data_IF_904750773666
#
_entry.id   IF_904750773666
#
_cell.length_a   1.000
_cell.length_b   1.000
_cell.length_c   1.000
_cell.angle_alpha   90.00
_cell.angle_beta   90.00
_cell.angle_gamma   90.00
#
_symmetry.space_group_name_H-M   'P 1'
#
loop_
_entity.id
_entity.type
_entity.pdbx_description
1 polymer ?
#
# COMPACT_ATOMS: atom_id res chain seq x y z
N UNK A 1 -6.10 -15.88 -16.24
CA UNK A 1 -5.62 -16.09 -14.55
C UNK A 1 -4.07 -15.53 -14.51
N UNK A 2 -3.65 -16.44 -13.95
CA UNK A 2 -2.20 -15.85 -13.56
C UNK A 2 -1.41 -15.59 -14.57
N UNK A 3 -0.79 -16.57 -15.47
CA UNK A 3 -0.61 -15.78 -16.87
C UNK A 3 -0.43 -14.49 -16.98
N UNK A 4 -1.16 -14.20 -17.07
CA UNK A 4 -1.86 -12.20 -17.32
C UNK A 4 -1.14 -11.97 -16.71
N UNK A 5 -1.29 -12.05 -15.35
CA UNK A 5 -0.44 -11.11 -14.02
C UNK A 5 0.90 -10.93 -14.15
N UNK A 6 1.68 -12.38 -14.20
CA UNK A 6 2.95 -12.53 -14.94
C UNK A 6 3.38 -11.29 -15.68
N UNK A 7 2.85 -11.02 -17.10
CA UNK A 7 2.77 -10.30 -17.64
C UNK A 7 3.50 -8.67 -17.52
N UNK A 8 2.29 -8.56 -16.98
CA UNK A 8 2.09 -7.31 -16.62
C UNK A 8 2.92 -7.34 -14.94
N UNK A 9 3.95 -7.81 -14.62
CA UNK A 9 4.56 -7.99 -13.55
C UNK A 9 5.89 -7.12 -14.32
N UNK A 10 6.11 -7.49 -15.49
CA UNK A 10 7.50 -6.85 -16.17
C UNK A 10 6.96 -5.90 -17.22
N UNK A 11 6.25 -6.31 -17.84
CA UNK A 11 5.87 -5.31 -18.83
C UNK A 11 4.69 -4.13 -18.96
N UNK A 12 3.96 -3.66 -17.58
CA UNK A 12 3.54 -2.89 -17.00
C UNK A 12 3.98 -1.34 -17.13
N UNK A 13 3.63 -0.52 -18.15
CA UNK A 13 4.78 0.85 -18.18
C UNK A 13 3.82 2.43 -17.99
N UNK A 14 2.90 1.84 -18.26
CA UNK A 14 1.81 3.27 -18.23
C UNK A 14 0.92 3.28 -17.04
N UNK A 15 0.94 4.50 -16.56
CA UNK A 15 0.29 5.04 -15.10
C UNK A 15 -0.92 5.15 -15.63
N UNK A 16 -1.67 5.57 -14.64
CA UNK A 16 -2.69 6.13 -14.11
C UNK A 16 -3.24 7.67 -15.07
N UNK A 17 -2.19 8.03 -15.31
CA UNK A 17 -2.39 9.76 -16.23
C UNK A 17 -2.29 9.41 -17.81
N UNK A 18 -1.46 8.08 -17.97
CA UNK A 18 -1.14 8.17 -19.50
C UNK A 18 -2.07 6.76 -20.05
N UNK A 19 -3.01 5.87 -18.88
CA UNK A 19 -3.87 4.88 -19.67
C UNK A 19 -5.17 4.93 -18.85
N UNK A 20 -5.57 5.42 -18.12
CA UNK A 20 -6.48 5.75 -17.30
C UNK A 20 -7.35 4.13 -17.17
N UNK A 21 -7.71 3.81 -17.87
CA UNK A 21 -8.94 2.63 -18.07
C UNK A 21 -8.01 1.39 -18.11
N UNK A 22 -7.02 1.25 -18.62
CA UNK A 22 -6.30 0.08 -18.82
C UNK A 22 -5.52 -0.33 -17.33
N UNK A 23 -4.90 0.63 -16.81
CA UNK A 23 -4.26 0.98 -15.31
C UNK A 23 -5.43 0.42 -14.19
N UNK A 24 -6.49 1.19 -14.54
CA UNK A 24 -7.59 0.97 -13.40
C UNK A 24 -8.02 -0.82 -13.47
N UNK A 25 -8.03 -1.35 -14.84
CA UNK A 25 -8.64 -2.62 -14.78
C UNK A 25 -7.57 -3.40 -14.36
N UNK A 26 -5.90 -3.41 -14.64
CA UNK A 26 -5.10 -3.78 -13.79
C UNK A 26 -5.00 -3.94 -12.05
N UNK A 27 -5.29 -2.34 -11.90
CA UNK A 27 -5.79 -2.35 -10.61
C UNK A 27 -6.59 -3.01 -9.94
N UNK A 28 -8.16 -3.30 -10.48
CA UNK A 28 -8.86 -3.74 -9.99
C UNK A 28 -8.50 -5.31 -9.99
N UNK A 29 -7.75 -6.15 -10.99
CA UNK A 29 -7.78 -7.75 -10.78
C UNK A 29 -6.76 -7.86 -9.63
N UNK A 30 -5.77 -7.01 -9.42
CA UNK A 30 -4.56 -6.92 -8.12
C UNK A 30 -5.11 -6.77 -7.06
N UNK A 31 -6.75 -6.02 -6.77
CA UNK A 31 -7.37 -5.77 -5.71
C UNK A 31 -7.47 -7.43 -5.30
N UNK A 32 -8.21 -7.84 -6.20
CA UNK A 32 -9.26 -9.04 -6.50
C UNK A 32 -8.22 -10.27 -5.79
N UNK A 33 -7.06 -10.07 -6.40
CA UNK A 33 -6.32 -11.02 -6.58
C UNK A 33 -5.86 -11.41 -4.90
N UNK A 34 -5.41 -10.15 -4.05
CA UNK A 34 -5.17 -10.30 -2.67
C UNK A 34 -6.26 -9.87 -1.73
N UNK A 35 -7.46 -10.05 -2.23
CA UNK A 35 -8.74 -9.88 -1.33
C UNK A 35 -9.34 -11.57 -1.91
N UNK A 36 -8.74 -12.66 -1.51
CA UNK A 36 -9.58 -13.83 -1.69
C UNK A 36 -10.86 -13.99 -0.84
N UNK A 37 -11.74 -14.41 -1.52
CA UNK A 37 -12.82 -14.54 -0.63
C UNK A 37 -13.31 -16.24 0.26
N UNK A 38 -12.45 -17.08 -0.33
CA UNK A 38 -12.33 -18.28 0.61
C UNK A 38 -10.59 -18.64 0.57
N UNK A 39 -10.28 -19.50 1.59
CA UNK A 39 -9.07 -19.36 2.21
C UNK A 39 -8.40 -20.82 0.96
N UNK A 40 -7.46 -20.14 0.32
CA UNK A 40 -7.09 -20.22 -0.87
C UNK A 40 -5.66 -21.60 -0.95
N UNK A 41 -6.03 -23.04 -1.45
CA UNK A 41 -5.10 -24.26 -1.39
C UNK A 41 -3.96 -23.52 -2.03
N UNK A 42 -3.78 -22.42 -2.77
CA UNK A 42 -3.43 -22.47 -3.79
C UNK A 42 -2.76 -20.54 -3.63
N UNK A 43 -1.66 -20.06 -3.21
CA UNK A 43 -1.10 -18.74 -3.15
C UNK A 43 -0.51 -18.26 -4.16
N UNK A 44 -0.68 -18.72 -5.15
CA UNK A 44 -0.02 -17.76 -6.38
C UNK A 44 -0.56 -17.04 -7.15
N UNK A 45 -2.08 -16.72 -6.98
CA UNK A 45 -2.69 -15.85 -7.73
C UNK A 45 -2.59 -14.45 -5.75
N UNK A 46 -2.53 -14.54 -4.71
CA UNK A 46 -2.38 -14.03 -4.23
C UNK A 46 -0.63 -13.21 -4.72
N UNK A 47 0.06 -14.15 -4.43
CA UNK A 47 1.55 -14.17 -4.59
C UNK A 47 1.71 -12.84 -5.85
N UNK A 48 1.26 -13.39 -6.65
CA UNK A 48 1.31 -12.23 -8.06
C UNK A 48 0.70 -10.79 -8.12
N UNK A 49 -0.42 -10.82 -7.28
CA UNK A 49 -1.24 -9.42 -7.41
C UNK A 49 -0.07 -8.38 -5.86
N UNK A 50 0.24 -9.35 -4.96
CA UNK A 50 1.37 -8.35 -4.14
C UNK A 50 2.66 -8.33 -4.87
N UNK A 51 3.26 -8.59 -5.91
CA UNK A 51 4.08 -8.22 -6.55
C UNK A 51 4.05 -7.39 -7.37
N UNK A 52 2.90 -7.47 -8.18
CA UNK A 52 2.50 -6.28 -8.64
C UNK A 52 2.51 -5.01 -7.85
N UNK A 53 2.12 -4.65 -6.99
CA UNK A 53 1.81 -3.62 -6.34
C UNK A 53 3.15 -3.07 -5.52
N UNK A 54 3.88 -4.26 -5.36
CA UNK A 54 5.89 -4.45 -5.09
C UNK A 54 6.24 -3.29 -6.10
N UNK A 55 6.07 -3.73 -7.39
CA UNK A 55 7.01 -3.27 -8.38
C UNK A 55 6.29 -2.07 -9.11
N UNK A 56 4.86 -2.14 -9.18
CA UNK A 56 3.80 -1.08 -10.32
C UNK A 56 3.11 0.06 -8.90
N UNK A 57 3.70 0.32 -8.33
CA UNK A 57 2.78 1.11 -6.99
C UNK A 57 2.73 2.72 -7.63
N UNK A 58 3.58 2.88 -8.23
CA UNK A 58 3.51 4.32 -8.92
C UNK A 58 2.95 4.39 -9.95
N UNK A 59 2.32 3.29 -10.64
CA UNK A 59 1.71 3.55 -12.06
C UNK A 59 0.35 3.39 -11.77
N UNK A 60 0.11 3.45 -10.21
CA UNK A 60 -1.27 3.05 -9.27
C UNK A 60 -2.05 3.90 -8.55
N UNK A 61 -0.96 5.25 -8.46
CA UNK A 61 -0.95 6.47 -8.12
C UNK A 61 -2.34 6.70 -7.19
N UNK A 62 -3.38 7.17 -8.02
CA UNK A 62 -4.99 7.84 -7.55
C UNK A 62 -5.36 6.55 -7.21
N UNK A 63 -5.28 5.13 -7.86
CA UNK A 63 -6.36 4.72 -7.40
C UNK A 63 -5.93 3.79 -6.09
N UNK A 64 -4.60 4.24 -5.34
CA UNK A 64 -3.73 3.80 -4.13
C UNK A 64 -4.36 4.74 -2.95
N UNK A 65 -4.36 6.13 -3.56
CA UNK A 65 -5.27 7.04 -2.51
C UNK A 65 -6.75 6.98 -2.51
N UNK A 66 -7.40 6.33 -3.55
CA UNK A 66 -8.63 5.88 -3.56
C UNK A 66 -9.21 4.79 -2.17
N UNK A 67 -8.20 4.04 -2.56
CA UNK A 67 -8.81 2.85 -1.33
C UNK A 67 -7.71 2.49 -0.29
N UNK A 68 -7.10 3.58 0.04
CA UNK A 68 -5.71 4.04 1.06
C UNK A 68 -6.16 2.72 2.38
N UNK A 69 -7.33 2.86 2.32
CA UNK A 69 -8.33 2.02 4.02
C UNK A 69 -7.82 0.87 3.57
N UNK A 70 -8.40 0.29 3.19
CA UNK A 70 -8.82 -1.13 2.58
C UNK A 70 -7.85 -1.89 2.17
N UNK A 71 -6.67 -1.03 1.27
CA UNK A 71 -5.35 -1.87 0.75
C UNK A 71 -4.26 -1.39 1.99
N UNK A 72 -4.29 -0.64 2.83
CA UNK A 72 -3.51 -1.08 4.23
C UNK A 72 -3.59 -1.99 5.08
N UNK A 73 -4.70 -2.32 5.29
CA UNK A 73 -5.47 -3.36 6.01
C UNK A 73 -5.10 -4.85 5.25
N UNK A 74 -5.74 -4.48 4.39
CA UNK A 74 -5.25 -6.22 3.09
C UNK A 74 -3.69 -6.36 3.56
N UNK A 75 -3.23 -5.42 3.04
CA UNK A 75 -1.56 -6.25 2.95
C UNK A 75 -1.06 -6.14 4.64
N UNK A 76 -1.03 -5.17 5.49
CA UNK A 76 -0.69 -5.15 6.81
C UNK A 76 -1.82 -6.84 7.25
N UNK A 77 -2.05 -7.51 6.73
CA UNK A 77 -2.89 -9.09 7.14
C UNK A 77 -1.71 -9.93 6.33
N UNK A 78 -1.58 -9.63 5.26
CA UNK A 78 -0.72 -10.67 4.46
C UNK A 78 1.12 -10.06 5.14
N UNK A 79 1.47 -9.59 5.44
CA UNK A 79 2.66 -9.38 6.25
C UNK A 79 3.06 -10.05 7.58
N UNK A 80 1.59 -10.66 8.24
CA UNK A 80 1.68 -11.84 9.55
C UNK A 80 0.92 -13.14 9.16
N UNK A 81 1.41 -13.02 7.56
CA UNK A 81 0.86 -14.57 6.90
C UNK A 81 1.49 -15.63 7.10
N UNK A 82 1.30 -17.04 7.54
CA UNK A 82 2.31 -18.15 8.19
C UNK A 82 3.25 -18.06 6.97
N UNK A 83 3.21 -18.78 5.65
CA UNK A 83 3.39 -19.02 4.50
C UNK A 83 4.71 -18.08 4.37
N UNK A 84 6.02 -17.95 4.29
CA UNK A 84 7.06 -17.16 4.36
C UNK A 84 6.96 -16.31 2.88
N UNK A 85 6.97 -17.07 1.83
CA UNK A 85 6.95 -16.41 0.54
C UNK A 85 5.32 -15.12 0.48
N UNK A 86 4.39 -15.74 0.85
CA UNK A 86 3.65 -14.21 1.11
C UNK A 86 3.58 -13.39 2.05
N UNK A 87 4.32 -14.05 3.09
CA UNK A 87 4.58 -12.94 4.10
C UNK A 87 5.56 -12.00 3.55
N UNK A 88 6.87 -12.21 2.80
CA UNK A 88 7.52 -11.28 2.41
C UNK A 88 7.28 -10.70 0.83
N UNK A 89 6.14 -10.96 0.45
CA UNK A 89 5.41 -10.19 -0.64
C UNK A 89 4.81 -9.32 -0.35
N UNK A 90 4.05 -9.80 0.86
CA UNK A 90 3.14 -8.67 1.57
C UNK A 90 3.50 -7.61 2.56
N UNK A 91 5.03 -7.83 2.72
CA UNK A 91 5.86 -6.60 3.39
C UNK A 91 6.49 -5.70 2.76
N UNK A 92 6.61 -6.43 1.18
CA UNK A 92 6.93 -5.62 -0.43
C UNK A 92 6.31 -4.81 -0.60
N UNK A 93 4.72 -5.48 -0.78
CA UNK A 93 3.79 -4.54 -1.31
C UNK A 93 3.35 -3.60 -0.29
N UNK A 94 3.26 -3.74 1.27
CA UNK A 94 3.14 -2.62 1.94
C UNK A 94 4.06 -1.60 1.85
N UNK A 95 5.31 -1.84 1.99
CA UNK A 95 6.16 -0.57 1.79
C UNK A 95 6.16 -0.08 0.47
N UNK A 96 6.00 -0.78 -0.86
CA UNK A 96 5.77 0.25 -2.07
C UNK A 96 4.82 1.10 -2.06
N UNK A 97 3.59 0.76 -1.17
CA UNK A 97 2.50 1.32 -1.28
C UNK A 97 2.46 2.36 0.13
N UNK A 98 2.92 2.15 0.84
CA UNK A 98 3.20 3.35 1.95
C UNK A 98 4.13 4.27 1.17
N UNK A 99 5.14 3.79 0.77
CA UNK A 99 6.03 5.11 -0.21
C UNK A 99 5.31 5.68 -0.91
N UNK A 100 4.33 5.17 -1.71
CA UNK A 100 3.92 5.98 -2.94
C UNK A 100 3.30 6.76 -2.60
N UNK A 101 2.00 6.50 -1.53
CA UNK A 101 0.90 7.27 -1.39
C UNK A 101 1.49 8.37 0.03
N UNK A 102 2.52 8.16 1.18
CA UNK A 102 3.58 9.29 1.55
C UNK A 102 3.78 9.81 0.42
N UNK A 103 4.19 9.84 -0.71
CA UNK A 103 4.95 10.64 -1.85
C UNK A 103 3.65 11.69 -2.64
N UNK A 104 2.50 11.13 -2.60
CA UNK A 104 1.85 11.49 -3.30
C UNK A 104 0.53 12.86 -2.19
N UNK A 105 0.73 12.29 -1.12
CA UNK A 105 0.38 12.87 0.06
C UNK A 105 1.57 14.42 0.10
N UNK A 106 2.30 13.99 0.32
CA UNK A 106 3.42 15.18 0.05
C UNK A 106 3.54 16.11 -0.68
N UNK A 107 2.95 15.50 -2.41
CA UNK A 107 2.74 16.95 -3.43
C UNK A 107 1.42 17.45 -2.99
N UNK A 108 0.52 17.61 -2.55
CA UNK A 108 -0.60 18.10 -2.20
C UNK A 108 -1.21 17.83 -0.63
N UNK A 109 -0.75 18.27 0.38
CA UNK A 109 -1.12 17.59 1.61
C UNK A 109 -2.19 18.40 2.01
N UNK A 110 -2.79 19.54 1.66
CA UNK A 110 -4.40 19.83 1.50
C UNK A 110 -5.26 19.23 0.86
N UNK A 111 -5.07 19.37 -0.11
CA UNK A 111 -5.93 17.70 -0.83
C UNK A 111 -5.94 16.63 -0.36
N UNK A 112 -5.07 16.02 0.35
CA UNK A 112 -4.51 14.60 0.60
C UNK A 112 -4.31 14.77 2.71
N UNK A 113 -4.99 15.91 3.14
CA UNK A 113 -5.09 16.01 4.77
C UNK A 113 -5.47 14.66 5.50
N UNK A 114 -7.11 14.40 4.89
CA UNK A 114 -7.84 13.32 5.17
C UNK A 114 -6.95 11.95 5.55
N UNK A 115 -6.13 11.83 4.23
CA UNK A 115 -5.47 10.38 4.06
C UNK A 115 -4.24 10.79 4.95
N UNK A 116 -3.69 11.67 5.11
CA UNK A 116 -2.36 11.97 6.33
C UNK A 116 -3.59 12.00 7.52
N UNK A 117 -3.91 12.28 7.87
CA UNK A 117 -4.82 12.07 9.19
C UNK A 117 -4.83 10.59 9.42
N UNK A 118 -5.44 9.80 8.73
CA UNK A 118 -5.96 8.32 8.87
C UNK A 118 -4.58 7.83 9.04
N UNK A 119 -3.34 7.86 8.22
CA UNK A 119 -2.25 7.00 8.74
C UNK A 119 -1.38 7.34 9.83
N UNK A 120 -1.72 8.31 10.31
CA UNK A 120 -0.67 9.25 11.40
C UNK A 120 -1.42 8.77 12.83
N UNK A 121 -2.91 8.29 12.99
CA UNK A 121 -4.17 7.89 13.23
C UNK A 121 -4.14 6.62 13.66
N UNK A 122 -3.67 5.88 12.89
CA UNK A 122 -3.22 4.23 12.92
C UNK A 122 -2.15 4.06 13.34
N UNK A 123 -0.82 4.72 12.87
CA UNK A 123 0.45 4.54 13.21
C UNK A 123 0.33 4.81 14.70
N UNK A 124 0.10 5.72 14.77
CA UNK A 124 0.05 6.69 16.59
C UNK A 124 -0.83 5.24 17.61
N UNK A 125 -1.96 4.84 17.13
CA UNK A 125 -2.54 4.02 17.89
C UNK A 125 -2.04 2.76 17.85
N UNK A 126 -1.31 1.89 16.89
CA UNK A 126 -0.73 0.71 17.63
C UNK A 126 0.25 1.11 18.06
N UNK A 127 1.17 2.35 17.97
CA UNK A 127 2.65 2.36 19.23
C UNK A 127 2.08 2.63 20.09
N UNK A 128 1.25 3.09 20.63
CA UNK A 128 0.60 3.38 21.99
C UNK A 128 0.12 2.37 22.47
N UNK A 129 -0.69 1.02 21.58
CA UNK A 129 -0.92 -0.17 22.13
C UNK A 129 -0.02 -0.96 23.01
N UNK A 130 -0.03 -1.08 23.98
CA UNK A 130 1.19 -2.15 24.90
C UNK A 130 0.57 -3.55 24.42
N UNK A 131 -0.11 -4.01 23.12
CA UNK A 131 -0.40 -5.19 23.13
C UNK A 131 0.10 -5.45 21.87
N UNK A 132 0.48 -4.19 21.28
CA UNK A 132 0.74 -4.22 19.48
C UNK A 132 1.91 -5.48 19.74
N UNK A 133 1.66 -6.53 18.33
CA UNK A 133 2.66 -7.46 18.03
C UNK A 133 3.92 -7.06 17.54
N UNK A 134 5.34 -6.99 17.52
CA UNK A 134 6.45 -7.21 17.13
C UNK A 134 6.15 -6.65 15.63
N UNK A 135 5.41 -7.40 14.99
CA UNK A 135 4.88 -6.86 13.60
C UNK A 135 4.71 -5.71 13.23
N UNK A 136 3.19 -5.34 13.99
CA UNK A 136 2.28 -4.41 14.08
C UNK A 136 2.98 -3.02 14.27
N UNK A 137 4.14 -3.04 15.54
CA UNK A 137 5.02 -1.99 15.97
C UNK A 137 5.67 -2.11 15.07
N UNK A 138 6.41 -3.03 14.06
CA UNK A 138 7.54 -2.55 13.16
C UNK A 138 6.92 -1.98 11.80
N UNK A 139 5.35 -2.23 11.49
CA UNK A 139 4.74 -1.55 10.50
C UNK A 139 4.55 0.29 10.87
N UNK A 140 3.71 0.01 12.41
CA UNK A 140 3.41 1.57 12.53
C UNK A 140 5.15 2.58 12.67
N UNK A 141 6.37 2.14 12.89
CA UNK A 141 7.44 2.58 13.37
C UNK A 141 7.92 3.56 11.58
N UNK A 142 7.90 2.29 11.17
CA UNK A 142 8.35 2.73 9.63
C UNK A 142 7.17 4.01 9.05
N UNK A 143 5.99 3.14 8.96
CA UNK A 143 4.84 4.13 8.43
C UNK A 143 4.67 5.15 9.28
N UNK A 144 4.80 5.42 10.64
CA UNK A 144 4.76 7.46 11.49
C UNK A 144 6.03 7.85 10.52
N UNK A 145 6.97 7.04 10.50
CA UNK A 145 8.32 7.73 10.06
C UNK A 145 8.23 7.91 8.69
N UNK A 146 7.66 7.64 7.88
CA UNK A 146 7.15 8.15 6.04
C UNK A 146 5.91 9.21 6.04
N UNK A 147 5.55 9.37 7.20
CA UNK A 147 4.01 10.88 7.12
C UNK A 147 4.63 12.03 8.28
N UNK A 148 5.28 11.81 9.05
CA UNK A 148 6.08 12.66 10.11
C UNK A 148 6.93 13.29 9.20
N UNK A 149 7.46 12.66 8.08
CA UNK A 149 8.58 13.31 7.53
C UNK A 149 7.81 14.54 6.28
N UNK A 150 6.40 14.09 5.75
CA UNK A 150 5.60 14.88 5.16
C UNK A 150 4.91 15.98 6.32
N UNK A 151 4.25 15.71 7.66
CA UNK A 151 4.15 16.86 8.67
C UNK A 151 5.16 17.76 8.51
N UNK A 152 6.75 17.51 8.81
CA UNK A 152 7.43 18.63 8.91
C UNK A 152 7.41 19.31 7.85
N UNK A 153 7.64 18.80 6.18
CA UNK A 153 7.18 20.14 5.52
C UNK A 153 6.32 21.14 5.90
N UNK A 154 5.15 21.11 6.16
CA UNK A 154 3.88 21.17 6.69
C UNK A 154 4.64 22.82 8.01
N UNK A 155 5.10 22.28 9.00
CA UNK A 155 5.81 23.52 9.29
C UNK A 155 6.88 24.26 9.47
N UNK A 156 7.50 24.04 8.23
CA UNK A 156 8.69 24.87 7.52
C UNK A 156 7.89 26.09 6.79
N UNK A 157 6.70 25.28 6.21
CA UNK A 157 5.88 26.42 5.30
C UNK A 157 4.87 27.05 5.61
N UNK A 158 4.25 27.14 6.95
CA UNK A 158 3.19 27.91 7.66
C UNK A 158 4.50 28.74 8.96
N UNK A 159 5.05 29.47 8.78
CA UNK A 159 4.73 30.51 9.61
C UNK A 159 3.39 31.26 10.39
N UNK A 160 3.20 30.30 11.36
CA UNK A 160 2.13 30.72 12.54
C UNK A 160 2.15 32.76 12.90
#
# INVERSE_FOLDING_TARGET
GLKGLTALMYNFTKSMDEDPRTSKEIFDFAVKAISPKIDLKRYAVPLAGLHLFSKHAVQFSTCLLDNYDSLFQTMSKWCGHQNAELKKAGHSALDSFLKQVSSMVAKDVEMHKSKLHFFMEEFYGIIRNMDASNKELSIAIRGYGLFAAVCSFLHDIKVF
#
